data_IF_854530771328
#
_entry.id   IF_854530771328
#
_cell.length_a   1.000
_cell.length_b   1.000
_cell.length_c   1.000
_cell.angle_alpha   90.00
_cell.angle_beta   90.00
_cell.angle_gamma   90.00
#
_symmetry.space_group_name_H-M   'P 1'
#
loop_
_entity.id
_entity.type
_entity.pdbx_description
1 polymer ?
#
# COMPACT_ATOMS: atom_id res chain seq x y z
N UNK A 1 15.04 12.33 -1.98
CA UNK A 1 14.48 11.82 -3.34
C UNK A 1 14.11 10.39 -2.84
N UNK A 2 12.81 9.77 -3.22
CA UNK A 2 12.55 8.85 -2.96
C UNK A 2 12.56 7.59 -3.62
N UNK A 3 13.30 6.04 -2.98
CA UNK A 3 13.82 5.52 -3.96
C UNK A 3 13.07 3.91 -3.81
N UNK A 4 13.07 2.89 -4.31
CA UNK A 4 11.99 1.64 -3.94
C UNK A 4 12.20 0.47 -4.40
N UNK A 5 12.29 -0.57 -3.98
CA UNK A 5 12.73 -1.82 -4.70
C UNK A 5 11.89 -2.70 -4.64
N UNK A 6 11.56 -4.01 -5.90
CA UNK A 6 11.18 -4.85 -5.40
C UNK A 6 11.78 -6.38 -5.79
N UNK A 7 11.29 -7.28 -5.29
CA UNK A 7 11.37 -8.49 -5.41
C UNK A 7 10.89 -9.25 -6.45
N UNK A 8 11.11 -9.93 -7.45
CA UNK A 8 11.00 -10.28 -9.14
C UNK A 8 9.96 -11.54 -8.50
N UNK A 9 9.33 -11.97 -7.51
CA UNK A 9 8.20 -12.85 -7.01
C UNK A 9 7.05 -12.77 -7.20
N UNK A 10 6.23 -12.93 -8.27
CA UNK A 10 4.89 -12.90 -8.01
C UNK A 10 4.49 -12.25 -9.24
N UNK A 11 3.08 -11.70 -9.09
CA UNK A 11 3.05 -10.43 -10.29
C UNK A 11 4.04 -9.62 -10.94
N UNK A 12 3.75 -9.48 -12.40
CA UNK A 12 4.45 -8.52 -12.74
C UNK A 12 5.21 -7.52 -12.16
N UNK A 13 6.54 -7.25 -11.88
CA UNK A 13 6.94 -6.51 -11.70
C UNK A 13 6.84 -4.97 -12.69
N UNK A 14 6.35 -5.25 -13.35
CA UNK A 14 6.08 -3.84 -14.11
C UNK A 14 4.63 -3.40 -13.67
N UNK A 15 4.19 -3.66 -13.11
CA UNK A 15 2.87 -3.59 -12.70
C UNK A 15 2.81 -3.02 -10.99
N UNK A 16 3.81 -3.57 -10.30
CA UNK A 16 4.40 -3.43 -8.88
C UNK A 16 5.15 -1.70 -8.79
N UNK A 17 6.00 -1.44 -9.77
CA UNK A 17 7.24 -0.69 -10.09
C UNK A 17 5.80 0.66 -11.08
N UNK A 18 4.83 0.32 -11.93
CA UNK A 18 4.18 1.09 -12.39
C UNK A 18 3.34 2.12 -11.02
N UNK A 19 2.77 1.22 -10.17
CA UNK A 19 1.69 1.41 -8.63
C UNK A 19 2.99 2.53 -8.22
N UNK A 20 4.14 1.85 -7.52
CA UNK A 20 4.56 2.63 -7.03
C UNK A 20 5.16 4.18 -7.27
N UNK A 21 6.22 3.73 -8.79
CA UNK A 21 6.00 5.15 -9.12
C UNK A 21 4.93 6.10 -9.08
N UNK A 22 3.43 5.60 -9.52
CA UNK A 22 2.65 6.51 -10.11
C UNK A 22 1.86 7.21 -8.35
N UNK A 23 2.04 6.09 -7.05
CA UNK A 23 1.39 6.94 -5.94
C UNK A 23 2.41 7.68 -5.31
N UNK A 24 3.85 7.05 -5.14
CA UNK A 24 5.02 8.46 -4.84
C UNK A 24 4.99 9.74 -5.69
N UNK A 25 4.65 9.48 -6.82
CA UNK A 25 4.71 10.84 -7.39
C UNK A 25 3.54 11.45 -7.21
N UNK A 26 2.63 11.05 -7.02
CA UNK A 26 1.65 11.87 -6.59
C UNK A 26 1.05 12.34 -5.37
N UNK A 27 1.61 11.19 -4.76
CA UNK A 27 0.71 11.18 -3.34
C UNK A 27 1.91 11.95 -2.35
N UNK A 28 2.91 11.64 -2.24
CA UNK A 28 4.34 11.70 -1.63
C UNK A 28 5.70 12.26 -2.06
N UNK A 29 5.47 12.69 -2.95
CA UNK A 29 6.85 13.29 -4.01
C UNK A 29 7.52 13.94 -3.39
N UNK A 30 7.38 14.74 -2.35
CA UNK A 30 8.21 15.30 -0.99
C UNK A 30 9.03 15.01 -0.36
N UNK A 31 8.56 13.49 0.03
CA UNK A 31 9.07 12.73 1.38
C UNK A 31 10.24 11.99 0.47
N UNK A 32 11.56 11.96 1.52
CA UNK A 32 12.36 11.42 1.22
C UNK A 32 12.70 9.86 2.19
N UNK A 33 12.77 8.85 1.87
CA UNK A 33 12.25 7.48 2.24
C UNK A 33 12.57 6.69 1.54
N UNK A 34 13.15 5.18 1.68
CA UNK A 34 13.02 3.97 1.11
C UNK A 34 12.10 2.94 1.71
N UNK A 35 11.45 2.13 0.60
CA UNK A 35 10.36 1.28 0.55
C UNK A 35 10.89 -0.09 -0.25
N UNK A 36 10.67 -1.00 0.49
CA UNK A 36 10.86 -2.57 -0.18
C UNK A 36 9.75 -3.01 -0.02
N UNK A 37 9.10 -3.40 -1.70
CA UNK A 37 8.33 -4.37 -1.81
C UNK A 37 8.58 -6.13 -2.00
N UNK A 38 8.49 -6.41 -1.44
CA UNK A 38 8.50 -8.03 -1.36
C UNK A 38 7.46 -8.63 -1.51
N UNK A 39 7.19 -9.72 -2.61
CA UNK A 39 6.10 -10.40 -2.90
C UNK A 39 6.41 -12.14 -2.42
N UNK A 40 5.47 -12.55 -0.97
CA UNK A 40 5.56 -13.77 -1.14
C UNK A 40 4.33 -14.38 -1.03
N UNK A 41 4.25 -15.85 -0.06
CA UNK A 41 2.83 -16.32 0.60
C UNK A 41 2.59 -16.44 1.64
N UNK A 42 1.51 -15.51 1.81
CA UNK A 42 1.17 -14.43 3.57
C UNK A 42 -0.38 -15.84 3.57
N UNK A 43 -0.06 -17.04 3.39
CA UNK A 43 -1.50 -17.69 3.80
C UNK A 43 -2.07 -18.00 4.98
N UNK A 44 -0.97 -17.82 6.26
CA UNK A 44 -1.06 -18.23 7.55
C UNK A 44 -1.76 -16.96 8.27
N UNK A 45 -1.21 -15.89 7.29
CA UNK A 45 -1.65 -14.63 8.14
C UNK A 45 -3.08 -14.29 8.06
N UNK A 46 -3.83 -14.45 7.22
CA UNK A 46 -5.58 -13.92 6.55
C UNK A 46 -5.21 -12.70 6.02
N UNK A 47 -4.30 -12.48 5.74
CA UNK A 47 -3.75 -11.07 4.81
C UNK A 47 -3.28 -10.70 3.47
N UNK A 48 -3.64 -10.24 2.81
CA UNK A 48 -3.12 -9.85 1.43
C UNK A 48 -1.87 -8.47 1.32
N UNK A 49 -1.23 -8.86 2.69
CA UNK A 49 -0.20 -7.55 2.46
C UNK A 49 -0.19 -6.50 3.66
N UNK A 50 0.89 -5.87 4.16
CA UNK A 50 1.24 -5.46 5.55
C UNK A 50 2.58 -4.33 4.72
N UNK A 51 2.48 -3.19 5.39
CA UNK A 51 3.28 -2.23 5.43
C UNK A 51 3.58 -1.76 6.86
N UNK A 52 4.94 -1.95 6.92
CA UNK A 52 5.84 -1.23 8.33
C UNK A 52 7.09 -0.73 8.15
N UNK A 53 7.32 0.23 9.22
CA UNK A 53 8.83 0.87 9.20
C UNK A 53 10.00 -0.61 9.90
N UNK A 54 11.02 -0.03 9.31
CA UNK A 54 12.11 -0.80 9.61
C UNK A 54 13.13 -0.40 10.64
N UNK A 55 13.15 0.70 10.24
CA UNK A 55 14.36 1.60 10.68
C UNK A 55 13.70 2.46 12.98
N UNK A 56 13.03 2.86 12.82
CA UNK A 56 12.82 3.67 13.93
C UNK A 56 11.10 4.23 14.38
N UNK A 57 11.04 4.40 15.36
CA UNK A 57 9.49 4.47 15.68
C UNK A 57 9.20 6.65 14.92
N UNK A 58 9.79 6.86 15.43
CA UNK A 58 9.79 8.48 15.00
C UNK A 58 10.63 8.93 14.21
N UNK A 59 9.51 9.43 13.05
CA UNK A 59 9.61 9.67 11.85
C UNK A 59 10.21 8.74 10.84
N UNK A 60 9.75 7.70 10.78
CA UNK A 60 10.44 6.81 9.87
C UNK A 60 10.44 7.03 8.76
N UNK A 61 11.53 6.36 8.18
CA UNK A 61 12.09 6.83 6.46
C UNK A 61 11.98 5.94 6.14
N UNK A 62 12.38 3.89 6.57
CA UNK A 62 12.89 3.26 5.52
C UNK A 62 11.57 2.47 6.33
N UNK A 63 10.52 1.58 5.27
CA UNK A 63 9.47 0.79 5.16
C UNK A 63 9.93 -0.69 4.24
N UNK A 64 8.91 -2.09 4.57
CA UNK A 64 9.09 -2.69 4.12
C UNK A 64 7.31 -2.69 3.89
N UNK A 65 6.84 -3.05 2.31
CA UNK A 65 5.66 -3.90 1.89
C UNK A 65 5.94 -5.15 1.93
N UNK A 66 5.26 -5.78 2.24
CA UNK A 66 4.86 -7.04 1.78
C UNK A 66 3.57 -7.31 1.17
N UNK A 67 3.49 -8.53 0.13
CA UNK A 67 2.42 -8.14 -0.61
C UNK A 67 2.16 -9.57 -1.26
N UNK A 68 0.62 -10.56 -0.55
CA UNK A 68 1.12 -12.16 -1.18
C UNK A 68 0.95 -11.79 -2.72
N UNK A 69 1.76 -13.31 -2.97
CA UNK A 69 2.11 -13.50 -4.18
C UNK A 69 0.84 -14.43 -5.07
N UNK A 70 0.41 -14.30 -6.56
CA UNK A 70 -0.23 -15.33 -6.82
C UNK A 70 -1.64 -14.75 -6.72
N UNK A 71 -1.95 -13.25 -6.46
CA UNK A 71 -3.21 -12.52 -6.32
C UNK A 71 -3.93 -12.33 -7.77
N UNK A 72 -5.08 -11.98 -7.74
CA UNK A 72 -5.91 -11.70 -9.41
C UNK A 72 -5.19 -10.60 -9.75
N UNK A 73 -5.26 -9.92 -10.51
CA UNK A 73 -4.81 -8.71 -10.79
C UNK A 73 -5.28 -7.32 -10.04
N UNK A 74 -6.60 -7.33 -9.58
CA UNK A 74 -7.32 -6.17 -9.17
C UNK A 74 -7.76 -6.12 -8.19
N UNK A 75 -7.28 -7.58 -7.15
CA UNK A 75 -6.89 -7.45 -6.13
C UNK A 75 -5.09 -7.58 -5.02
N UNK A 76 -4.51 -7.67 -6.80
CA UNK A 76 -3.08 -7.58 -6.04
C UNK A 76 -2.89 -6.08 -6.36
N UNK A 77 -2.92 -5.22 -7.03
CA UNK A 77 -3.45 -3.88 -7.48
C UNK A 77 -3.94 -2.74 -6.35
N UNK A 78 -5.18 -3.40 -5.68
CA UNK A 78 -5.76 -2.58 -4.56
C UNK A 78 -4.95 -2.91 -3.49
N UNK A 79 -4.42 -4.38 -2.80
CA UNK A 79 -3.65 -4.84 -1.74
C UNK A 79 -2.68 -4.07 -1.79
N UNK A 80 -1.66 -3.76 -2.82
CA UNK A 80 -0.27 -2.67 -2.55
C UNK A 80 -0.80 -1.23 -2.62
N UNK A 81 -1.90 -0.78 -3.33
CA UNK A 81 -2.22 0.55 -2.56
C UNK A 81 -2.49 0.85 -1.52
N UNK A 82 -3.24 -0.12 -0.67
CA UNK A 82 -3.70 -0.56 0.58
C UNK A 82 -2.09 -0.32 1.08
N UNK A 83 -1.49 -0.89 1.01
CA UNK A 83 -0.26 -0.78 1.98
C UNK A 83 0.62 0.58 1.58
N UNK A 84 0.54 1.41 0.28
CA UNK A 84 1.01 2.49 -0.12
C UNK A 84 0.03 3.72 0.72
N UNK A 85 -1.05 3.30 1.08
CA UNK A 85 -2.29 4.37 2.01
C UNK A 85 -1.44 4.46 3.53
N UNK A 86 -0.77 2.96 3.87
CA UNK A 86 -0.16 3.11 5.12
C UNK A 86 1.20 3.78 5.30
N UNK A 87 1.97 3.51 4.35
CA UNK A 87 3.09 4.34 4.03
C UNK A 87 2.67 5.94 4.22
N UNK A 88 1.71 6.32 3.09
CA UNK A 88 1.40 7.75 3.33
C UNK A 88 1.55 8.11 4.76
N UNK A 89 0.26 7.14 5.29
CA UNK A 89 0.25 8.05 6.50
C UNK A 89 1.21 7.63 7.65
N UNK A 90 2.17 6.83 7.63
CA UNK A 90 3.82 6.68 8.30
C UNK A 90 4.43 7.98 8.23
N UNK A 91 4.38 8.43 6.72
CA UNK A 91 5.57 9.51 6.32
C UNK A 91 4.75 10.60 7.00
N UNK A 92 3.33 10.92 6.97
CA UNK A 92 2.69 12.61 7.35
C UNK A 92 2.70 12.52 8.12
N UNK A 93 3.10 11.30 9.63
CA UNK A 93 2.77 11.76 10.95
C UNK A 93 1.19 11.59 11.80
N UNK A 94 0.17 10.61 10.69
CA UNK A 94 -1.17 10.66 10.78
C UNK A 94 -1.05 9.52 12.03
N UNK A 95 -0.24 8.04 11.62
CA UNK A 95 -0.25 7.19 11.65
C UNK A 95 1.05 7.50 12.62
N UNK A 96 1.18 6.70 13.71
CA UNK A 96 2.62 7.04 14.82
C UNK A 96 2.68 5.85 15.76
N UNK A 97 3.87 5.57 16.13
CA UNK A 97 3.98 4.76 17.39
C UNK A 97 4.61 5.41 18.42
N UNK A 98 3.99 5.28 19.17
CA UNK A 98 4.85 5.96 20.62
C UNK A 98 4.32 4.91 21.82
N UNK A 99 5.40 4.59 22.40
CA UNK A 99 5.57 4.04 23.75
C UNK A 99 5.28 2.90 23.36
N UNK A 100 5.36 1.84 22.33
CA UNK A 100 4.92 1.04 21.95
C UNK A 100 3.79 0.90 21.57
N UNK A 101 2.89 1.66 21.64
CA UNK A 101 1.40 1.69 20.94
C UNK A 101 0.90 2.77 19.61
N UNK A 102 0.32 2.21 18.93
CA UNK A 102 -0.25 2.66 17.73
C UNK A 102 -1.30 3.94 17.61
N UNK A 103 -1.23 4.90 17.12
CA UNK A 103 -1.97 6.21 17.40
C UNK A 103 -2.22 6.77 15.73
N UNK A 104 -3.39 7.05 15.62
CA UNK A 104 -3.96 7.51 14.27
C UNK A 104 -4.74 9.37 14.99
N UNK A 105 -4.10 9.97 14.21
CA UNK A 105 -4.43 11.62 14.58
C UNK A 105 -5.14 11.72 15.89
N UNK A 106 -3.90 11.05 16.54
CA UNK A 106 -3.67 11.69 18.31
C UNK A 106 -4.79 10.30 18.85
N UNK A 107 -5.19 9.54 18.18
CA UNK A 107 -6.15 8.86 19.13
C UNK A 107 -5.68 7.41 19.18
N UNK A 108 -5.68 6.39 20.54
CA UNK A 108 -5.30 4.88 20.29
C UNK A 108 -5.92 4.26 19.53
N UNK A 109 -5.15 3.37 18.28
CA UNK A 109 -5.77 2.90 17.85
C UNK A 109 -6.34 1.12 18.55
N UNK A 110 -5.77 1.14 19.26
CA UNK A 110 -6.03 -0.31 20.28
C UNK A 110 -7.55 0.13 20.60
N UNK A 111 -7.98 1.02 21.02
CA UNK A 111 -9.81 1.26 21.58
C UNK A 111 -10.53 0.51 20.51
N UNK A 112 -10.34 0.35 19.13
CA UNK A 112 -11.06 -0.58 18.47
C UNK A 112 -10.97 -1.96 17.67
N UNK A 113 -11.66 -2.58 17.28
CA UNK A 113 -11.57 -3.88 16.66
C UNK A 113 -10.68 -3.36 15.29
N UNK A 114 -10.14 -4.23 14.97
CA UNK A 114 -9.16 -4.43 13.42
C UNK A 114 -10.05 -3.44 12.33
N UNK A 115 -11.32 -3.79 12.45
CA UNK A 115 -12.08 -3.61 11.21
C UNK A 115 -12.17 -2.25 10.99
N UNK A 116 -11.96 -1.85 12.96
CA UNK A 116 -12.76 -0.53 12.46
C UNK A 116 -11.99 0.37 13.21
N UNK A 117 -10.30 0.03 12.96
CA UNK A 117 -9.22 0.74 13.42
C UNK A 117 -9.57 2.15 12.32
N UNK A 118 -8.90 3.52 12.47
CA UNK A 118 -9.22 4.02 11.79
C UNK A 118 -8.44 4.30 10.16
N UNK A 119 -7.20 4.01 10.51
CA UNK A 119 -6.12 3.87 9.59
C UNK A 119 -6.59 2.92 8.29
N UNK A 120 -7.27 1.48 9.11
CA UNK A 120 -7.71 0.88 8.52
C UNK A 120 -8.90 1.17 7.86
N UNK A 121 -9.45 1.82 8.05
CA UNK A 121 -10.77 2.02 7.65
C UNK A 121 -10.63 3.17 5.97
N UNK A 122 -9.75 4.06 6.11
CA UNK A 122 -9.11 5.19 5.67
C UNK A 122 -8.39 4.02 4.83
N UNK A 123 -7.41 3.04 5.14
CA UNK A 123 -6.72 2.55 3.62
C UNK A 123 -7.73 1.53 2.78
N UNK A 124 -8.67 0.86 3.73
CA UNK A 124 -10.16 0.45 2.73
C UNK A 124 -11.05 0.83 2.11
N UNK A 125 -11.42 2.25 2.38
CA UNK A 125 -12.09 3.14 1.88
C UNK A 125 -11.44 3.58 0.52
N UNK A 126 -10.17 3.87 0.65
CA UNK A 126 -9.33 4.63 -0.46
C UNK A 126 -9.06 3.56 -1.95
N UNK A 127 -9.01 2.10 -1.58
CA UNK A 127 -8.44 1.17 -2.72
C UNK A 127 -9.63 1.20 -3.99
N UNK A 128 -10.87 1.41 -4.25
CA UNK A 128 -11.49 1.53 -5.39
C UNK A 128 -11.32 2.60 -6.02
N UNK A 129 -10.78 3.89 -5.49
CA UNK A 129 -10.54 5.02 -5.63
C UNK A 129 -9.08 5.10 -6.55
N UNK A 130 -8.69 4.47 -5.81
CA UNK A 130 -7.01 4.91 -6.36
C UNK A 130 -6.86 3.87 -7.02
N UNK A 131 -7.57 2.61 -7.55
CA UNK A 131 -7.55 1.54 -8.35
C UNK A 131 -7.96 2.43 -9.41
N UNK A 132 -8.87 2.67 -9.70
CA UNK A 132 -9.43 3.73 -10.39
C UNK A 132 -8.48 5.38 -11.31
N UNK A 133 -7.87 5.69 -10.06
CA UNK A 133 -7.08 6.60 -10.90
C UNK A 133 -5.94 6.00 -11.30
N UNK A 134 -5.62 4.95 -10.83
CA UNK A 134 -4.06 4.53 -11.42
C UNK A 134 -4.55 3.72 -12.83
N UNK A 135 -5.74 3.14 -12.78
CA UNK A 135 -5.59 2.68 -13.98
C UNK A 135 -6.23 3.82 -15.24
N UNK A 136 -6.53 4.86 -15.04
CA UNK A 136 -6.80 5.71 -16.12
C UNK A 136 -5.93 6.92 -16.09
N UNK A 137 -4.64 7.11 -15.05
CA UNK A 137 -3.82 7.94 -15.15
C UNK A 137 -2.64 7.14 -15.94
N UNK A 138 -2.31 5.98 -15.56
CA UNK A 138 -1.35 5.01 -15.98
C UNK A 138 -1.23 4.44 -17.52
N UNK A 139 -2.36 3.81 -17.44
CA UNK A 139 -2.74 2.61 -19.17
C UNK A 139 -4.38 3.31 -19.63
N UNK A 140 -4.43 4.59 -19.29
CA UNK A 140 -5.80 5.15 -20.00
C UNK A 140 -7.04 4.07 -19.82
N UNK A 141 -7.42 3.13 -18.68
CA UNK A 141 -8.57 2.35 -18.79
C UNK A 141 -9.51 2.94 -17.86
N UNK A 142 -10.65 3.70 -18.56
CA UNK A 142 -11.88 4.60 -17.86
C UNK A 142 -12.26 3.36 -16.43
N UNK A 143 -13.29 3.96 -16.10
CA UNK A 143 -13.70 3.13 -14.92
C UNK A 143 -14.93 2.03 -15.40
N UNK A 144 -15.63 2.50 -16.53
CA UNK A 144 -16.47 1.66 -17.02
C UNK A 144 -15.61 0.18 -17.85
N UNK A 145 -14.66 0.31 -17.59
CA UNK A 145 -14.20 -0.54 -18.57
C UNK A 145 -12.74 -1.51 -17.37
N UNK A 146 -12.88 -1.66 -16.33
CA UNK A 146 -11.94 -1.77 -15.52
C UNK A 146 -12.36 -3.57 -15.57
N UNK A 147 -13.67 -3.68 -15.20
CA UNK A 147 -13.61 -5.50 -15.40
C UNK A 147 -13.45 -5.79 -16.40
N UNK A 148 -13.25 -5.86 -17.58
CA UNK A 148 -12.67 -6.62 -18.59
C UNK A 148 -11.29 -6.49 -18.82
N UNK A 149 -10.43 -5.91 -18.06
CA UNK A 149 -9.22 -5.58 -17.72
C UNK A 149 -8.41 -6.68 -16.48
N UNK A 150 -7.37 -7.15 -16.65
CA UNK A 150 -7.13 -8.15 -15.89
C UNK A 150 -7.45 -9.79 -15.85
N UNK A 151 -8.22 -9.94 -17.02
CA UNK A 151 -8.76 -11.17 -17.11
C UNK A 151 -7.50 -11.68 -18.07
N UNK A 152 -6.36 -11.53 -18.66
CA UNK A 152 -5.58 -11.70 -19.11
C UNK A 152 -4.06 -11.73 -18.09
N UNK A 153 -4.26 -11.71 -16.96
CA UNK A 153 -3.09 -11.49 -16.06
C UNK A 153 -2.97 -12.75 -15.11
N UNK A 154 -4.40 -13.31 -15.17
CA UNK A 154 -4.30 -14.23 -14.15
C UNK A 154 -2.89 -15.42 -13.58
#
# INVERSE_FOLDING_TARGET
MSCFETTRYGYSSILCQDIASWFINKYVPRHKFYVRIVHKGLKREQSFGFCDFVDQAYRPRVFVIEVQSKLPYELYAKTLLHEFVHLKQWLQGTLRMKSGKMYFEGESVEKYEYMDQPHEVEAYGAEDRLYEEFMKEVYDVPADKLSLYGYTEA
#
